data_IF_249493384308
#
_entry.id   IF_249493384308
#
_cell.length_a   1.000
_cell.length_b   1.000
_cell.length_c   1.000
_cell.angle_alpha   90.00
_cell.angle_beta   90.00
_cell.angle_gamma   90.00
#
_symmetry.space_group_name_H-M   'P 1'
#
loop_
_entity.id
_entity.type
_entity.pdbx_description
1 polymer ?
#
# COMPACT_ATOMS: atom_id res chain seq x y z
N UNK A 1 12.31 27.29 -1.08
CA UNK A 1 11.17 27.48 -2.31
C UNK A 1 9.32 26.66 -1.02
N UNK A 2 8.57 26.81 -1.26
CA UNK A 2 7.79 26.08 -0.07
C UNK A 2 6.74 25.33 -1.00
N UNK A 3 6.52 25.83 -1.93
CA UNK A 3 5.21 24.85 -2.92
C UNK A 3 5.66 23.51 -3.40
N UNK A 4 7.04 23.05 -3.33
CA UNK A 4 7.28 21.30 -3.34
C UNK A 4 6.91 21.26 -1.61
N UNK A 5 6.24 20.29 -1.03
CA UNK A 5 6.55 19.81 0.09
C UNK A 5 6.77 18.52 0.35
N UNK A 6 6.57 17.33 -0.49
CA UNK A 6 7.10 16.24 -0.51
C UNK A 6 7.69 15.65 -1.62
N UNK A 7 8.60 14.67 -1.31
CA UNK A 7 8.91 14.03 -2.76
C UNK A 7 8.94 12.78 -2.68
N UNK A 8 7.66 11.96 -3.03
CA UNK A 8 7.18 10.51 -2.88
C UNK A 8 8.38 9.90 -3.76
N UNK A 9 9.21 8.99 -3.52
CA UNK A 9 10.67 8.26 -4.03
C UNK A 9 9.70 6.65 -4.60
N UNK A 10 9.53 7.12 -6.34
CA UNK A 10 9.07 5.53 -7.10
C UNK A 10 10.10 4.54 -6.70
N UNK A 11 9.77 3.18 -6.27
CA UNK A 11 10.62 2.46 -6.43
C UNK A 11 9.70 1.13 -6.90
N UNK A 12 9.17 1.18 -7.91
CA UNK A 12 8.67 0.15 -8.47
C UNK A 12 7.28 0.17 -9.49
N UNK A 13 6.49 -0.77 -9.61
CA UNK A 13 4.80 -0.37 -10.35
C UNK A 13 4.40 0.33 -9.97
N UNK A 14 3.71 1.21 -10.76
CA UNK A 14 3.06 2.16 -9.92
C UNK A 14 3.74 3.17 -8.98
N UNK A 15 4.93 3.15 -9.01
CA UNK A 15 5.52 4.09 -8.14
C UNK A 15 5.97 3.23 -6.63
N UNK A 16 5.11 1.87 -6.05
CA UNK A 16 5.43 1.16 -5.20
C UNK A 16 6.53 0.84 -5.10
N UNK A 17 6.63 0.22 -3.56
CA UNK A 17 7.91 -0.88 -3.37
C UNK A 17 7.17 -2.01 -3.51
N UNK A 18 7.37 -3.06 -4.43
CA UNK A 18 7.06 -3.95 -4.18
C UNK A 18 7.51 -4.94 -6.03
N UNK A 19 7.59 -6.00 -6.15
CA UNK A 19 7.43 -6.83 -7.43
C UNK A 19 5.60 -6.74 -8.29
N UNK A 20 6.08 -6.92 -9.82
CA UNK A 20 5.04 -6.62 -10.32
C UNK A 20 4.06 -8.11 -10.30
N UNK A 21 3.52 -8.24 -9.64
CA UNK A 21 3.27 -9.98 -8.92
C UNK A 21 1.87 -10.04 -9.78
N UNK A 22 1.27 -8.99 -9.76
CA UNK A 22 0.03 -9.01 -10.06
C UNK A 22 -0.93 -7.84 -11.25
N UNK A 23 -0.05 -8.13 -12.15
CA UNK A 23 -0.51 -7.30 -13.57
C UNK A 23 -1.80 -8.04 -14.14
N UNK A 24 -2.55 -6.79 -14.23
CA UNK A 24 -4.06 -6.91 -14.82
C UNK A 24 -3.96 -6.60 -16.20
N UNK A 25 -2.47 -6.29 -16.98
CA UNK A 25 -2.52 -6.18 -18.71
C UNK A 25 -2.77 -7.42 -18.85
N UNK A 26 -3.97 -7.27 -20.10
CA UNK A 26 -4.38 -8.31 -20.88
C UNK A 26 -5.32 -10.08 -19.93
N UNK A 27 -5.74 -8.99 -18.71
CA UNK A 27 -6.21 -10.57 -17.56
C UNK A 27 -5.41 -11.76 -17.46
N UNK A 28 -4.05 -11.22 -17.34
CA UNK A 28 -2.75 -12.07 -16.88
C UNK A 28 -3.12 -12.19 -14.99
N UNK A 29 -3.82 -11.52 -14.87
CA UNK A 29 -3.68 -11.34 -13.29
C UNK A 29 -5.16 -10.66 -12.95
N UNK A 30 -6.14 -11.55 -12.38
CA UNK A 30 -7.84 -10.96 -11.92
C UNK A 30 -7.60 -10.92 -10.47
N UNK A 31 -8.09 -10.26 -9.76
CA UNK A 31 -8.51 -10.42 -8.22
C UNK A 31 -9.41 -11.25 -7.78
N UNK A 32 -9.31 -12.24 -7.03
CA UNK A 32 -8.15 -12.34 -6.05
C UNK A 32 -6.94 -13.15 -6.18
N UNK A 33 -6.30 -13.25 -7.35
CA UNK A 33 -5.45 -14.24 -7.37
C UNK A 33 -4.16 -14.22 -6.51
N UNK A 34 -3.51 -14.95 -6.24
CA UNK A 34 -2.24 -15.09 -5.83
C UNK A 34 -0.96 -14.55 -6.10
N UNK A 35 -1.40 -14.04 -7.74
CA UNK A 35 0.10 -13.55 -8.44
C UNK A 35 1.07 -14.14 -8.49
N UNK A 36 2.20 -14.17 -9.02
CA UNK A 36 3.71 -14.60 -9.10
C UNK A 36 4.51 -13.87 -8.74
N UNK A 37 5.81 -14.81 -8.02
CA UNK A 37 6.69 -14.49 -7.97
C UNK A 37 7.57 -14.08 -9.23
N UNK A 38 8.61 -12.48 -9.24
CA UNK A 38 8.74 -11.80 -10.62
C UNK A 38 10.54 -11.59 -10.38
N UNK A 39 11.17 -12.97 -10.29
CA UNK A 39 12.65 -12.95 -10.12
C UNK A 39 13.33 -13.85 -11.21
N UNK A 40 12.68 -14.10 -12.11
CA UNK A 40 13.15 -14.99 -13.30
C UNK A 40 14.07 -14.65 -14.18
N UNK A 41 14.39 -13.25 -14.30
CA UNK A 41 15.26 -12.28 -14.86
C UNK A 41 17.14 -12.95 -14.51
N UNK A 42 18.09 -13.11 -15.55
CA UNK A 42 19.33 -13.80 -15.39
C UNK A 42 20.08 -12.54 -14.23
N UNK A 43 19.93 -11.75 -13.67
CA UNK A 43 20.43 -11.14 -12.67
C UNK A 43 20.18 -11.44 -10.97
N UNK A 44 18.53 -11.98 -11.08
CA UNK A 44 17.92 -11.85 -9.71
C UNK A 44 17.98 -13.41 -9.65
N UNK A 45 17.87 -14.13 -10.78
CA UNK A 45 18.24 -16.09 -10.73
C UNK A 45 19.79 -15.96 -10.36
N UNK A 46 21.15 -15.36 -11.09
CA UNK A 46 22.24 -15.45 -10.27
C UNK A 46 22.38 -14.83 -8.78
N UNK A 47 21.70 -13.94 -8.50
CA UNK A 47 21.85 -13.50 -6.88
C UNK A 47 21.41 -14.67 -6.02
N UNK A 48 20.03 -15.24 -6.59
CA UNK A 48 19.65 -16.65 -6.06
C UNK A 48 20.53 -17.92 -5.76
N UNK A 49 21.20 -17.98 -7.14
CA UNK A 49 22.67 -19.08 -7.04
C UNK A 49 23.30 -18.60 -6.09
N UNK A 50 23.42 -17.61 -5.57
CA UNK A 50 24.74 -17.30 -4.99
C UNK A 50 24.75 -17.01 -3.58
N UNK A 51 23.13 -16.93 -3.34
CA UNK A 51 22.65 -17.06 -1.93
C UNK A 51 22.54 -18.50 -1.34
N UNK A 52 22.09 -19.60 -2.29
CA UNK A 52 21.90 -20.84 -2.12
C UNK A 52 23.09 -21.13 -1.69
N UNK A 53 24.46 -21.07 -2.84
CA UNK A 53 25.92 -21.35 -2.19
C UNK A 53 25.96 -21.32 -0.97
N UNK A 54 26.30 -19.72 -0.49
CA UNK A 54 26.52 -19.61 0.74
C UNK A 54 25.49 -19.91 1.94
N UNK A 55 24.49 -20.20 1.64
CA UNK A 55 23.72 -21.00 2.78
C UNK A 55 23.60 -22.79 2.50
N UNK A 56 24.92 -22.80 1.92
CA UNK A 56 25.65 -24.71 1.91
C UNK A 56 24.63 -25.85 1.47
N UNK A 57 23.45 -24.74 0.85
CA UNK A 57 22.20 -25.58 -0.02
C UNK A 57 22.16 -25.09 -1.53
N UNK A 58 23.00 -25.07 -2.78
CA UNK A 58 23.19 -24.67 -3.75
C UNK A 58 21.52 -25.48 -4.88
N UNK A 59 21.57 -26.54 -4.26
CA UNK A 59 19.97 -26.97 -4.81
C UNK A 59 18.86 -25.78 -4.64
N UNK A 60 18.93 -25.22 -4.00
CA UNK A 60 17.80 -24.13 -3.85
C UNK A 60 18.10 -22.86 -4.72
N UNK A 61 19.31 -22.71 -5.59
CA UNK A 61 19.27 -21.66 -6.23
C UNK A 61 19.26 -22.42 -7.68
N UNK A 62 18.22 -22.87 -8.00
CA UNK A 62 18.18 -23.49 -9.39
C UNK A 62 17.19 -23.04 -10.23
N UNK A 63 16.34 -21.61 -8.87
CA UNK A 63 15.12 -21.21 -9.41
C UNK A 63 13.99 -20.40 -8.32
N UNK A 64 12.90 -19.85 -8.61
CA UNK A 64 11.85 -19.77 -7.69
C UNK A 64 11.02 -21.05 -7.04
N UNK A 65 10.18 -21.14 -6.55
CA UNK A 65 9.43 -21.80 -6.04
C UNK A 65 8.45 -22.44 -7.66
N UNK A 66 8.74 -23.77 -7.59
CA UNK A 66 8.06 -24.28 -9.21
C UNK A 66 6.92 -24.77 -8.66
N UNK A 67 6.03 -24.88 -7.39
CA UNK A 67 5.25 -25.24 -6.79
C UNK A 67 3.92 -24.43 -6.17
N UNK A 68 4.49 -23.09 -6.56
CA UNK A 68 3.72 -22.12 -6.18
C UNK A 68 2.44 -21.69 -7.44
N UNK A 69 2.19 -22.04 -8.41
CA UNK A 69 1.17 -22.15 -9.21
C UNK A 69 1.46 -21.15 -10.13
N UNK A 70 0.01 -20.12 -10.40
CA UNK A 70 0.13 -19.08 -11.04
C UNK A 70 -0.88 -18.16 -10.90
N UNK A 71 -0.84 -17.07 -11.53
CA UNK A 71 -1.45 -15.74 -11.17
C UNK A 71 -2.81 -15.95 -10.56
N UNK A 72 -3.64 -16.73 -10.93
CA UNK A 72 -4.98 -16.81 -10.75
C UNK A 72 -5.18 -17.79 -9.46
N UNK A 73 -4.44 -18.62 -8.67
CA UNK A 73 -4.93 -19.95 -8.46
C UNK A 73 -5.41 -19.16 -7.29
N UNK A 74 -6.02 -19.90 -5.89
CA UNK A 74 -5.99 -19.58 -4.78
C UNK A 74 -5.14 -20.53 -4.08
N UNK A 75 -4.41 -19.92 -2.54
CA UNK A 75 -3.08 -20.49 -1.91
C UNK A 75 -3.51 -21.91 -1.70
N UNK A 76 -4.35 -22.32 -1.35
CA UNK A 76 -4.68 -23.61 -1.18
C UNK A 76 -4.98 -24.66 -2.49
N UNK A 77 -5.20 -23.76 -3.70
CA UNK A 77 -4.45 -24.85 -4.81
C UNK A 77 -3.58 -25.07 -5.14
N UNK A 78 -2.20 -24.80 -4.03
CA UNK A 78 -0.62 -24.60 -4.81
C UNK A 78 -0.33 -25.36 -3.67
N UNK A 79 0.66 -26.38 -3.58
CA UNK A 79 1.59 -27.05 -2.91
C UNK A 79 2.39 -25.96 -1.87
N UNK A 80 3.09 -24.94 -2.63
CA UNK A 80 3.81 -24.11 -1.92
C UNK A 80 3.05 -22.86 -0.87
N UNK A 81 1.77 -22.28 -0.82
CA UNK A 81 1.08 -21.41 -0.75
C UNK A 81 0.03 -21.69 0.47
N UNK A 82 -0.76 -22.96 -0.01
CA UNK A 82 -1.56 -24.10 1.29
C UNK A 82 -1.28 -23.74 2.36
N UNK A 83 -2.14 -24.03 3.57
CA UNK A 83 -1.98 -24.11 4.84
C UNK A 83 -0.61 -24.42 5.40
N UNK A 84 -0.47 -25.61 4.92
CA UNK A 84 1.07 -26.39 5.51
C UNK A 84 2.01 -26.75 4.20
N UNK A 85 2.18 -25.83 3.85
CA UNK A 85 3.24 -25.49 2.51
C UNK A 85 4.34 -25.21 1.92
N UNK A 86 4.66 -25.18 1.59
CA UNK A 86 6.22 -24.83 1.08
C UNK A 86 6.89 -23.49 1.53
N UNK A 87 6.06 -22.66 1.63
CA UNK A 87 6.47 -21.12 2.30
C UNK A 87 6.88 -21.40 3.94
N UNK A 88 6.12 -22.48 4.52
CA UNK A 88 6.69 -22.40 5.69
C UNK A 88 7.50 -23.78 6.10
N UNK A 89 8.67 -23.47 5.09
CA UNK A 89 9.36 -25.00 5.21
C UNK A 89 11.03 -23.98 4.98
N UNK A 90 12.42 -24.72 5.64
CA UNK A 90 13.13 -24.33 5.41
C UNK A 90 13.86 -24.00 4.32
N UNK A 91 13.52 -24.00 3.20
CA UNK A 91 13.12 -23.80 2.01
C UNK A 91 12.70 -22.43 1.58
N UNK A 92 11.00 -22.62 1.97
CA UNK A 92 10.12 -21.72 1.66
C UNK A 92 10.89 -19.81 3.10
N UNK A 93 11.50 -20.40 4.12
CA UNK A 93 11.89 -19.27 4.74
C UNK A 93 13.41 -18.76 4.11
N UNK A 94 14.36 -19.73 3.69
CA UNK A 94 15.21 -18.80 2.52
C UNK A 94 15.19 -18.34 2.18
N UNK A 95 13.94 -18.75 0.29
CA UNK A 95 13.87 -18.46 -0.61
C UNK A 95 13.13 -16.87 -0.13
N UNK A 96 11.79 -16.83 0.54
CA UNK A 96 11.23 -15.61 0.87
C UNK A 96 12.05 -14.46 2.17
N UNK A 97 12.99 -15.32 2.64
CA UNK A 97 14.25 -14.13 3.36
C UNK A 97 14.44 -13.32 2.27
N UNK A 98 15.28 -14.00 1.67
CA UNK A 98 16.52 -13.60 0.01
C UNK A 98 14.86 -12.75 -1.00
N UNK A 99 13.83 -13.00 -1.41
CA UNK A 99 13.09 -12.26 -1.97
C UNK A 99 12.61 -10.72 -1.43
N UNK A 100 12.22 -11.17 -0.24
CA UNK A 100 12.49 -10.09 0.50
C UNK A 100 13.36 -8.96 0.78
N UNK A 101 14.59 -9.60 1.07
CA UNK A 101 15.55 -8.86 0.91
C UNK A 101 15.68 -8.18 0.00
N UNK A 102 16.07 -8.62 -1.34
CA UNK A 102 16.22 -8.23 -2.25
C UNK A 102 15.28 -6.89 -2.40
N UNK A 103 14.17 -6.35 -2.39
CA UNK A 103 13.50 -5.78 -1.97
C UNK A 103 14.03 -4.95 -1.41
N UNK A 104 14.14 -4.84 0.00
CA UNK A 104 14.55 -4.15 1.31
C UNK A 104 15.42 -3.22 0.86
N UNK A 105 16.67 -4.51 0.00
CA UNK A 105 18.11 -3.85 0.03
C UNK A 105 17.56 -2.84 -1.81
N UNK A 106 16.68 -2.81 -2.09
CA UNK A 106 16.35 -2.20 -3.01
C UNK A 106 16.00 -0.96 -2.53
N UNK A 107 15.21 -0.66 -2.30
CA UNK A 107 14.45 0.47 -0.90
C UNK A 107 15.93 1.56 -0.49
N UNK A 108 16.18 0.70 0.37
CA UNK A 108 17.35 1.21 1.25
C UNK A 108 18.20 1.80 -0.10
N UNK A 109 18.59 1.71 -0.58
CA UNK A 109 19.71 2.23 -2.30
C UNK A 109 19.06 3.28 -2.18
N UNK A 110 18.15 3.50 -3.47
CA UNK A 110 17.33 4.20 -3.77
C UNK A 110 16.98 5.33 -2.95
N UNK A 111 16.36 5.10 -1.79
CA UNK A 111 16.31 6.16 -0.47
C UNK A 111 17.91 6.67 -0.03
N UNK A 112 18.67 6.21 0.29
CA UNK A 112 20.24 6.63 0.38
C UNK A 112 20.32 7.94 -0.46
N UNK A 113 20.15 7.25 -1.97
CA UNK A 113 20.29 8.36 -3.05
C UNK A 113 19.13 9.71 -2.76
N UNK A 114 17.77 9.27 -2.38
CA UNK A 114 17.15 10.56 -2.88
C UNK A 114 17.43 11.20 -1.12
N UNK A 115 17.58 10.61 -0.26
CA UNK A 115 18.37 11.58 1.21
C UNK A 115 19.52 12.24 0.96
N UNK A 116 20.40 11.69 0.39
CA UNK A 116 21.89 12.66 -0.04
C UNK A 116 21.21 13.99 -1.13
N UNK A 117 20.24 13.50 -1.93
CA UNK A 117 20.16 14.83 -2.74
C UNK A 117 19.35 15.70 -2.40
N UNK A 118 18.41 15.43 -0.82
CA UNK A 118 17.38 16.60 -0.52
C UNK A 118 17.47 16.91 1.15
N UNK A 119 19.01 16.31 1.30
CA UNK A 119 19.21 16.29 3.02
C UNK A 119 18.69 17.68 3.44
N UNK A 120 19.49 19.17 2.79
CA UNK A 120 19.33 20.23 2.82
C UNK A 120 18.20 21.02 2.83
N UNK A 121 17.11 20.10 1.85
CA UNK A 121 15.97 20.79 2.11
C UNK A 121 14.69 20.77 2.84
N UNK A 122 13.80 21.16 3.24
CA UNK A 122 12.73 21.05 4.21
C UNK A 122 11.58 20.40 3.59
N UNK A 123 11.91 19.51 2.79
CA UNK A 123 10.92 18.93 1.73
C UNK A 123 11.18 17.68 2.55
N UNK A 124 9.86 16.46 2.64
CA UNK A 124 9.93 15.15 3.06
C UNK A 124 9.69 14.33 2.14
N UNK A 125 10.29 13.45 2.10
CA UNK A 125 10.72 11.92 1.52
C UNK A 125 9.62 11.30 2.04
N UNK A 126 8.81 10.40 0.87
CA UNK A 126 7.95 9.25 1.15
C UNK A 126 7.88 8.09 0.31
N UNK A 127 7.63 7.49 0.54
CA UNK A 127 7.60 5.80 -0.06
C UNK A 127 6.62 5.61 -0.34
N UNK A 128 5.79 4.75 -0.94
CA UNK A 128 4.94 4.22 -1.53
C UNK A 128 4.88 2.35 -1.06
N UNK A 129 4.00 2.04 -0.51
CA UNK A 129 3.70 0.73 0.25
C UNK A 129 2.28 0.29 -0.16
N UNK A 130 2.12 -0.84 -1.35
CA UNK A 130 0.76 -1.21 -2.04
C UNK A 130 0.18 -1.80 -0.70
N UNK A 131 -1.41 -1.71 -0.54
CA UNK A 131 -1.97 -2.15 0.67
C UNK A 131 -2.48 -3.56 -0.02
N UNK A 132 -1.79 -5.08 -0.17
CA UNK A 132 -2.34 -6.10 -0.33
C UNK A 132 -3.27 -6.94 0.44
N UNK A 133 -3.98 -6.58 0.41
CA UNK A 133 -5.04 -6.96 1.69
C UNK A 133 -6.18 -8.55 1.27
N UNK A 134 -5.89 -8.86 0.00
CA UNK A 134 -6.48 -10.03 -0.28
C UNK A 134 -5.74 -11.42 0.03
N UNK A 135 -6.42 -12.60 0.60
CA UNK A 135 -5.70 -13.51 1.23
C UNK A 135 -5.18 -13.18 2.57
N UNK A 136 -5.10 -12.15 3.10
CA UNK A 136 -4.68 -11.46 4.45
C UNK A 136 -4.84 -12.48 5.13
N UNK A 137 -6.27 -13.23 4.97
CA UNK A 137 -6.66 -13.79 5.95
C UNK A 137 -6.34 -15.69 6.25
N UNK A 138 -5.53 -15.85 5.15
CA UNK A 138 -5.14 -17.10 4.92
C UNK A 138 -3.89 -17.05 6.37
N UNK A 139 -3.10 -18.44 6.09
CA UNK A 139 -1.79 -18.39 6.82
C UNK A 139 -0.26 -18.15 6.29
N UNK A 140 -0.26 -18.51 4.71
CA UNK A 140 0.18 -17.84 3.81
C UNK A 140 0.57 -16.31 3.40
N UNK A 141 -0.31 -15.88 3.50
CA UNK A 141 -0.71 -14.45 3.19
C UNK A 141 0.05 -14.12 1.04
N UNK A 142 0.00 -15.34 0.37
CA UNK A 142 0.54 -15.48 -0.66
C UNK A 142 0.82 -14.09 -1.66
N UNK A 143 -0.59 -13.63 -1.84
CA UNK A 143 -0.28 -12.31 -2.55
C UNK A 143 0.81 -11.14 -2.12
N UNK A 144 1.16 -11.10 -0.79
CA UNK A 144 1.73 -10.38 0.03
C UNK A 144 2.96 -11.03 -0.25
N UNK A 145 3.36 -12.15 -0.08
CA UNK A 145 4.71 -13.09 -0.59
C UNK A 145 5.42 -12.62 -1.72
N UNK A 146 4.31 -12.72 -3.07
CA UNK A 146 4.62 -12.28 -4.31
C UNK A 146 4.54 -11.09 -4.63
N UNK A 147 4.38 -10.54 -4.28
CA UNK A 147 4.83 -8.99 -4.34
C UNK A 147 5.97 -8.61 -3.39
N UNK A 148 6.90 -9.58 -2.44
CA UNK A 148 8.00 -9.61 -1.81
C UNK A 148 7.81 -8.69 -0.04
N UNK A 149 6.41 -8.70 0.07
CA UNK A 149 6.17 -8.32 1.48
C UNK A 149 6.68 -9.76 2.09
N UNK A 150 7.57 -10.27 2.82
CA UNK A 150 7.47 -11.35 3.79
C UNK A 150 6.48 -11.44 5.01
N UNK A 151 5.21 -10.98 5.26
CA UNK A 151 4.04 -11.14 5.86
C UNK A 151 3.75 -12.39 5.90
N UNK A 152 3.48 -13.05 6.72
CA UNK A 152 2.56 -13.94 7.53
C UNK A 152 2.04 -14.32 8.50
N UNK A 153 0.92 -15.11 8.68
CA UNK A 153 0.92 -15.09 10.08
C UNK A 153 1.54 -15.45 12.04
N UNK A 154 3.07 -15.62 11.32
CA UNK A 154 3.90 -15.73 12.16
C UNK A 154 5.05 -14.39 12.12
N UNK A 155 5.39 -13.58 10.91
CA UNK A 155 6.33 -12.77 10.83
C UNK A 155 5.40 -11.54 10.22
N UNK A 156 5.80 -10.87 11.13
CA UNK A 156 5.95 -8.91 10.34
C UNK A 156 6.75 -8.24 8.95
N UNK A 157 6.19 -9.02 8.04
CA UNK A 157 7.02 -8.49 6.73
C UNK A 157 7.01 -6.76 6.55
N UNK A 158 6.32 -6.17 7.32
CA UNK A 158 6.22 -4.52 7.05
C UNK A 158 7.00 -3.93 8.43
N UNK A 159 7.32 -4.67 9.52
CA UNK A 159 8.64 -3.85 10.27
C UNK A 159 9.81 -3.83 9.89
N UNK A 160 10.25 -4.86 8.87
CA UNK A 160 11.41 -4.78 8.61
C UNK A 160 11.76 -3.44 7.57
N UNK A 161 10.83 -2.99 6.48
CA UNK A 161 10.21 -2.15 5.66
C UNK A 161 10.17 -0.59 6.81
N UNK A 162 9.13 -0.34 7.44
CA UNK A 162 9.43 0.88 8.33
C UNK A 162 10.56 1.08 9.09
N UNK A 163 11.12 0.14 9.31
CA UNK A 163 12.73 0.41 9.78
C UNK A 163 14.01 0.92 9.54
N UNK A 164 13.77 0.64 7.60
CA UNK A 164 14.14 1.41 6.77
C UNK A 164 14.14 2.23 6.85
N UNK A 165 12.57 2.79 6.35
CA UNK A 165 12.10 4.36 6.31
C UNK A 165 12.80 5.20 7.45
N UNK A 166 12.64 4.48 8.87
CA UNK A 166 13.07 5.24 9.99
C UNK A 166 14.43 5.65 9.65
N UNK A 167 15.27 4.39 9.48
CA UNK A 167 17.15 5.21 9.68
C UNK A 167 16.96 6.33 8.07
N UNK A 168 16.00 6.72 6.72
CA UNK A 168 16.12 7.48 6.37
C UNK A 168 15.10 9.12 6.25
N UNK A 169 14.54 9.09 7.64
CA UNK A 169 13.54 10.25 8.26
C UNK A 169 12.06 9.82 6.61
N UNK A 170 11.76 8.92 6.14
CA UNK A 170 11.54 9.15 5.22
C UNK A 170 9.56 8.42 5.77
N UNK A 171 8.49 9.35 5.07
CA UNK A 171 7.35 8.53 5.51
C UNK A 171 7.00 6.94 4.58
N UNK A 172 6.10 6.63 5.66
CA UNK A 172 5.56 5.75 5.12
C UNK A 172 4.07 5.58 4.39
N UNK A 173 4.02 5.68 3.79
CA UNK A 173 2.48 6.31 2.68
C UNK A 173 2.32 4.54 2.23
N UNK A 174 0.60 4.44 2.52
CA UNK A 174 0.12 3.24 2.38
C UNK A 174 -0.96 2.88 1.85
N UNK A 175 -1.81 2.32 1.23
CA UNK A 175 -2.45 2.37 0.45
C UNK A 175 -3.98 1.67 1.40
N UNK A 176 -5.10 1.73 0.94
CA UNK A 176 -6.43 0.70 1.20
C UNK A 176 -6.86 1.71 1.92
N UNK A 177 -6.57 2.50 2.61
CA UNK A 177 -6.82 3.49 3.70
C UNK A 177 -8.58 3.63 3.99
N UNK A 178 -9.24 3.34 2.84
CA UNK A 178 -11.04 3.38 2.55
C UNK A 178 -11.73 2.48 2.57
N UNK A 179 -11.33 0.81 3.02
CA UNK A 179 -11.68 -0.31 2.54
C UNK A 179 -12.26 -0.46 3.89
N UNK A 180 -13.21 -1.64 3.71
CA UNK A 180 -13.87 -2.47 5.02
C UNK A 180 -13.85 -3.80 4.67
N UNK A 181 -13.61 -4.72 5.67
CA UNK A 181 -13.43 -5.84 5.39
C UNK A 181 -14.30 -6.26 4.85
N UNK A 182 -16.20 -6.26 5.43
CA UNK A 182 -17.56 -6.39 4.82
C UNK A 182 -17.62 -6.08 3.41
N UNK A 183 -16.66 -4.94 2.71
CA UNK A 183 -16.87 -4.78 1.77
C UNK A 183 -16.35 -5.75 0.52
N UNK A 184 -15.63 -7.03 0.95
CA UNK A 184 -14.76 -7.42 0.43
C UNK A 184 -15.79 -9.00 0.16
N UNK A 185 -14.77 -9.47 -0.94
CA UNK A 185 -15.69 -10.82 -1.55
C UNK A 185 -14.79 -11.93 -0.29
N UNK A 186 -15.75 -12.82 0.74
CA UNK A 186 -15.67 -13.66 1.71
C UNK A 186 -14.81 -14.33 1.24
N UNK A 187 -14.70 -15.46 0.22
CA UNK A 187 -13.76 -16.43 -0.34
C UNK A 187 -12.22 -15.67 -0.62
N UNK A 188 -12.25 -14.27 -0.68
CA UNK A 188 -11.06 -14.16 -1.18
C UNK A 188 -10.24 -13.78 0.44
N UNK A 189 -10.54 -13.88 1.25
CA UNK A 189 -10.13 -13.66 2.76
C UNK A 189 -9.24 -12.29 2.42
N UNK A 190 -10.14 -11.61 2.25
CA UNK A 190 -9.91 -10.08 2.48
C UNK A 190 -9.26 -9.12 4.36
N UNK A 191 -8.57 -8.77 4.22
CA UNK A 191 -8.62 -8.10 5.58
C UNK A 191 -7.95 -6.77 5.81
N UNK A 192 -8.30 -5.44 4.52
CA UNK A 192 -7.36 -4.06 4.77
C UNK A 192 -7.97 -3.73 5.56
N UNK A 193 -8.68 -4.27 6.93
CA UNK A 193 -8.25 -2.88 8.01
C UNK A 193 -7.65 -3.52 9.36
N UNK A 194 -7.54 -5.30 9.35
CA UNK A 194 -6.40 -5.63 10.15
C UNK A 194 -4.85 -5.40 9.03
N UNK A 195 -4.74 -5.19 7.63
CA UNK A 195 -3.68 -4.95 6.94
C UNK A 195 -3.64 -3.25 7.64
N UNK A 196 -4.29 -1.98 7.65
CA UNK A 196 -3.71 -1.06 7.57
C UNK A 196 -3.44 -1.09 9.14
N UNK A 197 -4.33 -1.60 10.28
CA UNK A 197 -3.85 -1.64 11.68
C UNK A 197 -2.43 -1.81 12.07
N UNK A 198 -1.93 -3.01 11.01
CA UNK A 198 -0.50 -3.94 11.31
C UNK A 198 0.47 -2.45 10.94
N UNK A 199 0.45 -2.39 9.96
CA UNK A 199 1.38 -1.30 9.06
C UNK A 199 1.12 0.23 10.32
N UNK A 200 0.70 0.85 10.52
CA UNK A 200 0.05 1.72 11.55
C UNK A 200 1.53 1.26 12.49
N UNK A 201 1.21 0.15 13.33
CA UNK A 201 1.43 -0.61 14.64
C UNK A 201 3.23 -0.66 13.94
N UNK A 202 3.38 -1.14 12.95
CA UNK A 202 4.45 -1.60 12.71
C UNK A 202 5.60 0.62 12.15
N UNK A 203 4.83 1.28 11.70
CA UNK A 203 5.15 2.63 11.51
C UNK A 203 5.57 2.67 13.05
N UNK A 204 4.51 2.99 13.54
CA UNK A 204 4.69 3.57 15.29
C UNK A 204 6.03 2.67 15.68
N UNK A 205 6.17 1.83 15.57
CA UNK A 205 7.28 0.98 16.22
C UNK A 205 8.85 1.39 15.96
N UNK A 206 8.33 1.92 14.38
CA UNK A 206 9.86 2.07 13.78
C UNK A 206 9.97 3.84 14.25
N UNK A 207 9.00 4.40 14.41
CA UNK A 207 9.30 5.80 14.79
C UNK A 207 8.87 6.93 13.73
N UNK A 208 8.30 6.18 12.22
CA UNK A 208 7.64 6.41 11.36
C UNK A 208 6.94 7.53 11.62
N UNK A 209 6.84 8.43 10.56
CA UNK A 209 5.03 9.18 9.89
C UNK A 209 4.29 7.92 9.35
N UNK A 210 3.55 7.62 9.29
CA UNK A 210 2.41 7.33 8.19
C UNK A 210 1.54 8.11 7.30
N UNK A 211 1.22 8.30 6.21
CA UNK A 211 0.63 8.93 5.51
C UNK A 211 -0.14 8.11 4.68
N UNK A 212 -1.71 7.68 4.03
CA UNK A 212 -2.23 6.97 3.77
C UNK A 212 -2.93 7.44 2.01
N UNK A 213 -3.60 6.86 1.12
CA UNK A 213 -4.08 6.81 -0.15
C UNK A 213 -5.55 5.83 -0.08
N UNK A 214 -6.19 6.36 -0.91
CA UNK A 214 -7.17 5.32 -1.03
C UNK A 214 -7.04 4.39 -2.54
N UNK A 215 -7.29 3.22 -2.27
CA UNK A 215 -6.31 2.37 -3.26
C UNK A 215 -7.42 2.25 -4.70
N UNK A 216 -8.76 2.55 -4.27
CA UNK A 216 -9.72 2.71 -5.52
C UNK A 216 -10.16 3.77 -5.55
N UNK A 217 -10.98 4.44 -6.81
CA UNK A 217 -11.89 6.06 -6.92
C UNK A 217 -13.22 5.66 -5.82
N UNK A 218 -13.30 6.02 -4.98
CA UNK A 218 -14.52 6.14 -4.08
C UNK A 218 -15.13 7.50 -4.01
N UNK A 219 -16.20 7.65 -4.04
CA UNK A 219 -17.05 9.31 -3.66
C UNK A 219 -18.12 8.95 -2.39
N UNK A 220 -18.34 8.00 -2.33
CA UNK A 220 -19.50 7.55 -1.02
C UNK A 220 -18.93 7.82 0.07
N UNK A 221 -20.05 8.04 1.36
CA UNK A 221 -19.69 8.53 2.36
C UNK A 221 -18.49 7.40 3.54
N UNK A 222 -19.01 6.02 3.09
CA UNK A 222 -18.97 5.02 3.75
C UNK A 222 -17.14 4.67 3.57
N UNK A 223 -17.17 5.21 2.66
CA UNK A 223 -15.56 5.39 2.55
C UNK A 223 -14.69 6.56 3.33
N UNK A 224 -15.37 7.67 2.57
CA UNK A 224 -14.41 8.81 3.49
C UNK A 224 -14.90 8.75 4.96
N UNK A 225 -15.97 8.33 5.65
CA UNK A 225 -15.90 7.89 7.02
C UNK A 225 -14.68 7.29 7.44
N UNK A 226 -14.12 5.73 6.59
CA UNK A 226 -13.26 5.37 6.85
C UNK A 226 -11.89 6.31 6.95
N UNK A 227 -11.38 6.78 5.97
CA UNK A 227 -10.44 7.49 5.88
C UNK A 227 -10.17 8.10 6.76
N UNK A 228 -11.68 9.39 7.65
CA UNK A 228 -11.22 10.27 8.76
C UNK A 228 -11.14 9.32 10.07
N UNK A 229 -11.48 8.30 9.99
CA UNK A 229 -11.33 7.52 11.16
C UNK A 229 -9.93 6.83 11.31
N UNK A 230 -9.50 6.09 9.75
CA UNK A 230 -8.30 5.96 10.07
C UNK A 230 -7.29 6.45 9.81
N UNK A 231 -7.46 7.78 9.40
CA UNK A 231 -6.07 9.17 9.52
C UNK A 231 -6.49 10.07 11.21
N UNK A 232 -7.41 9.36 11.93
CA UNK A 232 -7.32 10.35 13.38
C UNK A 232 -6.50 8.99 14.41
N UNK A 233 -6.70 8.12 13.72
CA UNK A 233 -5.70 6.92 14.53
C UNK A 233 -6.48 6.37 15.80
N UNK A 234 -6.10 5.63 16.20
CA UNK A 234 -6.48 4.94 17.53
C UNK A 234 -4.90 5.47 18.82
N UNK A 235 -5.37 6.38 19.43
CA UNK A 235 -4.77 7.04 20.45
C UNK A 235 -3.66 8.59 19.53
N UNK A 236 -2.30 8.77 20.28
CA UNK A 236 -1.66 10.21 20.24
C UNK A 236 -1.36 10.24 18.26
N UNK A 237 -1.29 9.15 18.00
CA UNK A 237 -1.00 8.59 16.32
C UNK A 237 -2.07 9.14 15.55
N UNK A 238 -2.04 10.22 14.54
CA UNK A 238 -2.96 10.48 13.25
C UNK A 238 -1.62 10.75 12.53
N UNK A 239 -2.35 10.08 11.12
CA UNK A 239 -1.82 10.31 9.72
C UNK A 239 -0.95 11.81 9.44
N UNK A 240 -0.03 11.63 8.80
CA UNK A 240 0.60 12.88 8.48
C UNK A 240 0.25 13.69 7.67
N UNK A 241 -0.32 12.98 6.25
CA UNK A 241 -0.99 13.36 5.25
C UNK A 241 -2.00 12.51 4.81
N UNK A 242 -2.86 12.53 3.87
CA UNK A 242 -3.70 11.55 3.01
C UNK A 242 -4.07 12.49 1.61
N UNK A 243 -3.60 11.30 0.23
CA UNK A 243 -3.84 11.85 -0.80
C UNK A 243 -5.00 11.07 -1.34
N UNK A 244 -6.00 12.40 -1.95
CA UNK A 244 -6.78 11.39 -2.22
C UNK A 244 -6.80 11.16 -3.97
N UNK A 245 -7.20 9.62 -4.59
CA UNK A 245 -7.20 8.93 -5.56
C UNK A 245 -8.46 9.12 -6.52
N UNK A 246 -9.25 9.84 -7.19
CA UNK A 246 -7.91 11.07 -7.97
C UNK A 246 -8.86 12.17 -8.29
N UNK A 247 -8.43 13.49 -8.96
CA UNK A 247 -9.86 14.07 -9.51
C UNK A 247 -9.59 13.76 -10.78
N UNK A 248 -10.98 13.69 -10.91
CA UNK A 248 -11.73 13.15 -12.46
C UNK A 248 -13.04 13.73 -12.72
N UNK A 249 -13.68 13.82 -13.81
CA UNK A 249 -14.76 14.71 -13.77
C UNK A 249 -15.68 14.37 -12.67
N UNK A 250 -15.95 13.06 -12.45
CA UNK A 250 -16.47 11.88 -11.46
C UNK A 250 -16.75 12.73 -10.16
N UNK A 251 -15.38 13.33 -9.65
CA UNK A 251 -15.14 13.87 -8.41
C UNK A 251 -16.37 14.86 -8.15
N UNK A 252 -16.25 16.02 -9.71
CA UNK A 252 -16.69 17.28 -9.74
C UNK A 252 -18.67 17.05 -9.98
N UNK A 253 -18.53 16.04 -9.93
CA UNK A 253 -20.17 16.13 -10.10
C UNK A 253 -21.31 16.50 -8.61
N UNK A 254 -21.64 17.25 -8.54
CA UNK A 254 -22.31 18.02 -7.37
C UNK A 254 -22.39 17.69 -6.11
N UNK A 255 -23.36 16.42 -6.28
CA UNK A 255 -23.30 15.61 -4.98
C UNK A 255 -22.01 14.91 -4.08
N UNK A 256 -20.81 14.41 -5.48
CA UNK A 256 -19.32 13.80 -5.13
C UNK A 256 -18.56 15.01 -4.64
N UNK A 257 -18.78 16.42 -4.92
CA UNK A 257 -18.31 17.48 -4.83
C UNK A 257 -18.07 17.91 -3.43
N UNK A 258 -19.90 17.75 -3.20
CA UNK A 258 -20.42 18.24 -1.48
C UNK A 258 -19.95 17.24 -0.49
N UNK A 259 -19.74 15.81 -0.79
CA UNK A 259 -19.68 15.25 0.12
C UNK A 259 -17.59 15.02 0.05
N UNK A 260 -16.95 15.06 -0.98
CA UNK A 260 -15.81 15.66 -0.69
C UNK A 260 -15.08 16.36 0.45
N UNK A 261 -15.90 17.95 -0.36
CA UNK A 261 -15.94 19.44 0.87
C UNK A 261 -15.70 19.12 1.90
N UNK A 262 -17.49 18.42 2.54
CA UNK A 262 -17.40 17.75 4.13
C UNK A 262 -16.50 16.66 4.77
N UNK A 263 -15.73 15.59 3.65
CA UNK A 263 -14.71 15.18 3.84
C UNK A 263 -13.22 15.68 4.18
N UNK A 264 -12.56 16.67 2.99
CA UNK A 264 -11.91 17.57 3.37
C UNK A 264 -11.88 18.51 4.94
N UNK A 265 -12.98 19.31 5.27
CA UNK A 265 -13.32 19.61 6.62
C UNK A 265 -12.92 18.84 7.49
N UNK A 266 -13.50 17.65 7.53
CA UNK A 266 -13.34 16.82 8.87
C UNK A 266 -12.06 16.16 9.03
N UNK A 267 -11.09 16.15 7.72
CA UNK A 267 -9.80 15.57 7.89
C UNK A 267 -9.05 16.70 8.54
N UNK A 268 -9.25 18.35 8.11
CA UNK A 268 -8.88 19.35 8.69
C UNK A 268 -8.99 19.15 10.21
N UNK A 269 -9.68 19.00 10.37
CA UNK A 269 -10.07 18.79 12.02
C UNK A 269 -9.30 17.86 13.13
N UNK A 270 -9.11 16.68 12.60
CA UNK A 270 -8.21 15.75 13.07
C UNK A 270 -9.94 14.89 13.53
N UNK A 271 -8.74 14.20 14.68
CA UNK A 271 -10.04 13.67 15.74
C UNK A 271 -11.45 14.24 16.01
N UNK A 272 -11.42 15.58 16.04
CA UNK A 272 -12.92 16.29 16.46
C UNK A 272 -13.49 15.84 15.21
N UNK A 273 -12.90 15.97 14.25
CA UNK A 273 -13.75 16.18 12.87
C UNK A 273 -14.00 14.23 12.75
N UNK A 274 -13.55 13.37 13.10
CA UNK A 274 -14.03 11.91 13.20
C UNK A 274 -15.34 11.84 14.08
N UNK A 275 -15.03 12.17 15.06
CA UNK A 275 -15.99 12.42 16.20
C UNK A 275 -17.03 12.91 15.98
N UNK A 276 -17.78 14.10 14.83
CA UNK A 276 -18.58 14.85 14.73
C UNK A 276 -20.12 14.55 14.01
N UNK A 277 -20.72 14.82 14.26
CA UNK A 277 -21.82 14.67 13.54
C UNK A 277 -21.92 15.34 11.70
N UNK A 278 -22.16 14.28 10.83
CA UNK A 278 -22.55 14.25 9.54
C UNK A 278 -22.94 15.53 9.41
N UNK A 279 -24.27 15.50 8.97
CA UNK A 279 -25.02 16.54 8.95
C UNK A 279 -24.75 17.85 9.24
N UNK A 280 -24.32 18.00 10.41
CA UNK A 280 -23.59 19.35 10.74
C UNK A 280 -22.56 19.79 9.78
N UNK A 281 -21.52 18.73 10.00
CA UNK A 281 -20.37 19.03 9.19
C UNK A 281 -20.67 19.53 7.40
N UNK A 282 -21.79 18.85 6.87
CA UNK A 282 -22.36 18.93 5.35
C UNK A 282 -23.11 20.10 5.15
N UNK A 283 -23.98 21.09 6.28
CA UNK A 283 -24.65 22.08 6.34
C UNK A 283 -23.18 23.13 6.52
N UNK A 284 -22.41 23.61 7.34
CA UNK A 284 -21.41 24.14 8.09
C UNK A 284 -20.29 24.01 6.01
N UNK A 285 -20.20 22.80 5.39
CA UNK A 285 -19.15 23.21 4.56
C UNK A 285 -20.20 23.65 3.04
N UNK A 286 -21.09 23.77 3.25
CA UNK A 286 -22.38 24.26 2.00
C UNK A 286 -21.53 25.92 1.35
N UNK A 287 -21.27 26.58 2.03
CA UNK A 287 -20.78 27.76 1.79
C UNK A 287 -18.88 27.36 1.11
N UNK A 288 -18.58 26.58 1.59
CA UNK A 288 -17.53 26.15 0.34
C UNK A 288 -17.94 25.72 -0.59
N UNK A 289 -18.49 24.81 -1.01
CA UNK A 289 -19.46 24.28 -1.86
C UNK A 289 -19.73 25.43 -3.02
N UNK A 290 -20.73 26.17 -2.84
CA UNK A 290 -20.83 27.44 -3.53
C UNK A 290 -19.70 28.49 -3.90
N UNK A 291 -18.80 28.58 -3.05
CA UNK A 291 -17.25 29.28 -3.21
C UNK A 291 -16.75 28.92 -4.15
N UNK A 292 -17.15 27.63 -4.21
CA UNK A 292 -15.98 26.56 -5.57
C UNK A 292 -16.55 26.47 -6.16
N UNK A 293 -17.74 26.27 -6.79
CA UNK A 293 -18.47 26.10 -7.68
C UNK A 293 -18.19 26.84 -8.83
N UNK A 294 -17.35 28.04 -9.12
CA UNK A 294 -16.84 28.48 -10.51
C UNK A 294 -15.47 27.52 -11.10
N UNK A 295 -14.88 27.06 -9.84
CA UNK A 295 -13.67 26.53 -10.35
C UNK A 295 -13.90 25.48 -10.83
N UNK A 296 -15.07 24.62 -9.79
CA UNK A 296 -15.06 23.16 -10.13
C UNK A 296 -15.72 23.01 -11.85
N UNK A 297 -16.75 23.74 -12.33
CA UNK A 297 -16.94 23.97 -13.87
C UNK A 297 -15.96 23.76 -14.71
N UNK A 298 -15.02 25.08 -14.35
CA UNK A 298 -13.33 24.80 -15.47
C UNK A 298 -13.23 23.67 -15.26
N UNK A 299 -12.46 22.88 -14.02
CA UNK A 299 -11.86 22.03 -13.81
C UNK A 299 -12.67 20.28 -14.53
N UNK A 300 -14.22 20.57 -13.98
CA UNK A 300 -14.38 19.85 -15.27
C UNK A 300 -14.89 19.96 -16.64
N UNK A 301 -14.60 20.95 -17.16
CA UNK A 301 -14.78 21.61 -18.59
C UNK A 301 -13.28 21.31 -18.99
N UNK A 302 -12.36 21.63 -18.45
CA UNK A 302 -10.76 21.15 -18.78
C UNK A 302 -10.42 19.55 -19.11
N UNK A 303 -11.22 19.11 -18.11
CA UNK A 303 -10.67 17.17 -18.18
C UNK A 303 -11.55 16.73 -19.17
N UNK A 304 -12.99 17.34 -19.80
CA UNK A 304 -13.59 16.31 -20.74
C UNK A 304 -13.10 17.13 -22.06
N UNK A 305 -12.39 17.84 -22.51
CA UNK A 305 -11.54 18.48 -23.37
C UNK A 305 -10.21 18.26 -24.15
N UNK A 306 -9.56 17.28 -23.07
CA UNK A 306 -8.27 16.48 -23.54
C UNK A 306 -8.43 15.23 -23.80
#
# INVERSE_FOLDING_TARGET
>A
GSTIVEIQVGMGPAGEMRYPSYPELNGTWKFPGIGAFQCYDKYMLSSLGAAAEAAGKPEWGRGGPTDAGSYNNWPEDTSFFRREGGWNNPYGDFFLSWYSNMLLAHGERILSAATAIFDNNTVKISVKVAGIHWHYGTRSHAPELTAGYYNTRFRDGYAPIAQMLGRHGAIFNFTCVEMKDWEQPGEAMCRPEGLVKQVAAAAREAGVALAGENALPRFDEAAHEQIVRTAAGEAEETMCGFTYLRMTPDLFQPENWRRFVAFVKRMGEGREGAERCKEQVEREAERFVSASQPLVQEAAAAMVSG
#
